data_IF_323970446787
#
_entry.id   IF_323970446787
#
_cell.length_a   1.000
_cell.length_b   1.000
_cell.length_c   1.000
_cell.angle_alpha   90.00
_cell.angle_beta   90.00
_cell.angle_gamma   90.00
#
_symmetry.space_group_name_H-M   'P 1'
#
loop_
_entity.id
_entity.type
_entity.pdbx_description
1 polymer ?
#
# COMPACT_ATOMS: atom_id res chain seq x y z
N UNK A 1 -5.69 12.34 14.89
CA UNK A 1 -6.10 11.88 13.27
C UNK A 1 -5.78 10.32 12.93
N UNK A 2 -6.94 9.95 12.05
CA UNK A 2 -7.02 8.70 11.63
C UNK A 2 -6.37 8.64 10.07
N UNK A 3 -5.08 7.89 9.65
CA UNK A 3 -4.73 7.61 8.26
C UNK A 3 -4.69 6.13 8.33
N UNK A 4 -5.62 5.21 7.26
CA UNK A 4 -5.85 4.46 6.60
C UNK A 4 -4.67 4.06 5.56
N UNK A 5 -3.38 3.49 5.33
CA UNK A 5 -2.37 3.28 4.95
C UNK A 5 -2.69 2.00 4.41
N UNK A 6 -3.10 1.67 3.35
CA UNK A 6 -3.17 0.90 1.84
C UNK A 6 -2.25 0.32 1.33
N UNK A 7 -1.72 -0.67 0.64
CA UNK A 7 -0.45 -1.20 0.38
C UNK A 7 -0.90 -2.01 -0.55
N UNK A 8 -0.20 -1.98 -2.21
CA UNK A 8 -0.58 -2.81 -3.29
C UNK A 8 0.10 -3.54 -4.01
N UNK A 9 1.66 -3.54 -2.72
CA UNK A 9 2.61 -4.14 -3.07
C UNK A 9 3.95 -3.19 -3.28
N UNK A 10 4.96 -4.09 -4.59
CA UNK A 10 6.02 -3.20 -4.91
C UNK A 10 6.93 -3.61 -3.79
N UNK A 11 7.94 -2.95 -3.67
CA UNK A 11 9.21 -3.66 -3.10
C UNK A 11 9.60 -3.53 -2.19
N UNK A 12 8.69 -1.98 -1.73
CA UNK A 12 8.32 -2.35 0.23
C UNK A 12 8.06 -2.63 0.75
N UNK A 13 7.27 -3.71 -0.22
CA UNK A 13 6.82 -4.94 1.15
C UNK A 13 7.41 -6.42 0.56
N UNK A 14 8.37 -6.20 0.12
CA UNK A 14 9.05 -7.78 -0.37
C UNK A 14 10.36 -7.82 0.56
N UNK A 15 10.17 -9.08 1.10
CA UNK A 15 11.10 -9.58 1.55
C UNK A 15 12.36 -10.04 1.02
N UNK A 16 13.47 -9.80 1.00
CA UNK A 16 14.20 -10.59 0.49
C UNK A 16 14.92 -11.73 0.92
N UNK A 17 14.75 -12.66 0.38
CA UNK A 17 15.50 -14.40 0.97
C UNK A 17 16.73 -13.95 0.26
N UNK A 18 17.20 -14.43 1.42
CA UNK A 18 18.85 -14.45 0.89
C UNK A 18 19.81 -15.61 0.72
N UNK A 19 18.18 -16.95 1.19
CA UNK A 19 19.06 -17.98 0.60
C UNK A 19 18.51 -18.71 -0.84
N UNK A 20 17.61 -18.21 -1.46
CA UNK A 20 17.11 -18.22 -2.86
C UNK A 20 16.92 -17.41 -3.70
N UNK A 21 17.24 -15.55 -3.34
CA UNK A 21 17.47 -15.13 -3.94
C UNK A 21 15.98 -14.61 -4.70
N UNK A 22 15.11 -14.85 -4.10
CA UNK A 22 13.81 -14.50 -4.28
C UNK A 22 13.12 -13.77 -3.23
N UNK A 23 12.53 -12.85 -3.98
CA UNK A 23 11.23 -11.55 -3.28
C UNK A 23 10.16 -12.37 -2.69
N UNK A 24 9.98 -12.54 -1.31
CA UNK A 24 8.45 -13.29 -0.91
C UNK A 24 7.78 -11.96 0.14
N UNK A 25 6.74 -12.01 0.13
CA UNK A 25 5.96 -11.12 1.31
C UNK A 25 5.84 -11.98 2.26
N UNK A 26 6.99 -11.67 3.24
CA UNK A 26 6.85 -12.56 5.02
C UNK A 26 6.22 -11.59 5.62
N UNK A 27 5.21 -11.20 5.83
CA UNK A 27 4.47 -10.55 6.63
C UNK A 27 4.87 -8.55 6.21
N UNK A 28 3.58 -7.54 6.70
CA UNK A 28 4.30 -6.52 5.84
C UNK A 28 4.99 -5.30 6.69
N UNK A 29 6.25 -5.30 6.33
CA UNK A 29 7.30 -4.19 6.97
C UNK A 29 6.75 -3.08 7.25
N UNK A 30 5.79 -2.66 6.87
CA UNK A 30 5.25 -1.62 7.36
C UNK A 30 4.53 -1.70 9.06
N UNK A 31 4.51 -2.67 9.27
CA UNK A 31 3.84 -2.72 10.65
C UNK A 31 4.99 -2.10 11.65
N UNK A 32 6.08 -2.62 11.58
CA UNK A 32 7.43 -2.35 11.85
C UNK A 32 8.08 -1.16 11.43
N UNK A 33 8.19 -0.64 10.63
CA UNK A 33 8.33 0.86 10.02
C UNK A 33 7.68 1.73 11.12
N UNK A 34 5.97 1.27 10.87
CA UNK A 34 5.18 1.93 12.29
C UNK A 34 5.49 1.86 13.30
N UNK A 35 5.98 1.25 13.83
CA UNK A 35 6.58 0.73 15.14
C UNK A 35 7.54 1.45 16.10
N UNK A 36 8.24 1.65 14.72
CA UNK A 36 9.62 2.05 15.13
C UNK A 36 9.32 4.22 15.18
N UNK A 37 8.08 4.46 14.64
CA UNK A 37 8.46 5.92 14.36
C UNK A 37 7.18 6.43 15.17
N UNK A 38 7.83 7.67 16.00
CA UNK A 38 7.12 8.39 17.18
C UNK A 38 5.87 9.33 16.45
N UNK A 39 4.90 8.72 16.37
CA UNK A 39 3.25 8.94 15.96
C UNK A 39 2.55 9.78 17.09
N UNK A 40 2.99 10.85 17.56
CA UNK A 40 1.96 11.61 18.45
C UNK A 40 0.49 12.21 17.72
N UNK A 41 -0.61 11.32 18.54
CA UNK A 41 -2.20 12.41 18.08
C UNK A 41 -2.05 11.56 16.62
N UNK A 42 -1.42 10.70 16.21
CA UNK A 42 -1.85 9.96 14.64
C UNK A 42 -2.10 8.19 15.18
N UNK A 43 -3.41 8.01 14.80
CA UNK A 43 -3.95 6.36 14.74
C UNK A 43 -4.01 5.81 13.35
N UNK A 44 -2.92 5.11 13.21
CA UNK A 44 -3.06 3.95 11.65
C UNK A 44 -3.87 3.19 11.68
N UNK A 45 -4.11 2.92 10.45
CA UNK A 45 -4.60 1.13 10.11
C UNK A 45 -3.94 0.81 8.68
N UNK A 46 -3.60 -0.10 8.98
CA UNK A 46 -3.06 -1.10 7.91
C UNK A 46 -4.04 -2.02 7.09
N UNK A 47 -3.69 -1.77 5.43
CA UNK A 47 -4.98 -2.43 4.88
C UNK A 47 -4.29 -2.85 3.60
N UNK A 48 -3.70 -4.66 3.32
CA UNK A 48 -3.28 -5.26 2.48
C UNK A 48 -4.23 -4.97 1.26
N UNK A 49 -4.10 -4.20 -0.05
CA UNK A 49 -5.16 -3.81 -1.16
C UNK A 49 -4.51 -5.50 -2.16
N UNK A 50 -3.55 -5.50 -2.11
CA UNK A 50 -2.94 -6.70 -2.96
C UNK A 50 -1.26 -6.32 -2.69
N UNK A 51 -0.90 -7.70 -3.26
CA UNK A 51 0.97 -7.55 -3.22
C UNK A 51 1.10 -7.94 -4.73
N UNK A 52 1.55 -6.80 -5.51
CA UNK A 52 1.90 -7.36 -7.25
C UNK A 52 2.75 -6.37 -7.65
N UNK A 53 3.76 -6.48 -8.29
CA UNK A 53 4.55 -5.55 -9.31
C UNK A 53 3.97 -4.68 -9.70
N UNK A 54 4.45 -3.22 -9.39
CA UNK A 54 3.49 -1.96 -9.98
C UNK A 54 3.01 -2.11 -11.76
N UNK A 55 4.63 -2.66 -12.42
CA UNK A 55 4.16 -3.44 -13.80
C UNK A 55 3.14 -4.22 -14.17
N UNK A 56 2.90 -4.99 -13.22
CA UNK A 56 1.89 -6.16 -13.49
C UNK A 56 0.27 -5.63 -13.06
N UNK A 57 0.22 -4.68 -12.71
CA UNK A 57 -1.10 -3.94 -12.28
C UNK A 57 -1.71 -4.12 -13.75
N UNK A 58 -2.94 -4.54 -13.52
CA UNK A 58 -3.83 -4.46 -14.66
C UNK A 58 -5.15 -2.82 -14.80
N UNK A 59 -5.96 -2.60 -14.92
CA UNK A 59 -7.02 -1.63 -14.71
C UNK A 59 -8.17 -2.59 -13.93
N UNK A 60 -7.98 -3.49 -13.51
CA UNK A 60 -9.48 -4.19 -12.48
C UNK A 60 -8.48 -4.14 -11.78
N UNK A 61 -6.97 -4.35 -11.13
CA UNK A 61 -6.49 -3.95 -9.95
C UNK A 61 -6.41 -2.39 -9.38
N UNK A 62 -6.56 -1.13 -10.43
CA UNK A 62 -6.80 0.12 -10.32
C UNK A 62 -8.13 0.13 -9.77
N UNK A 63 -8.96 -0.36 -10.20
CA UNK A 63 -10.08 -0.20 -9.95
C UNK A 63 -10.55 -0.83 -8.53
N UNK A 64 -10.17 -1.70 -7.92
CA UNK A 64 -10.15 -2.73 -6.66
C UNK A 64 -8.92 -1.38 -5.28
N UNK A 65 -8.04 -0.84 -6.08
CA UNK A 65 -7.45 -0.30 -5.84
C UNK A 65 -7.97 1.19 -5.65
N UNK A 66 -8.92 1.62 -6.27
CA UNK A 66 -10.32 3.10 -6.18
C UNK A 66 -11.15 2.45 -5.27
N UNK A 67 -11.74 1.47 -5.61
CA UNK A 67 -12.52 0.84 -4.29
C UNK A 67 -12.56 0.63 -2.56
N UNK A 68 -11.03 0.26 -3.29
CA UNK A 68 -10.60 0.29 -1.82
C UNK A 68 -10.39 1.58 -0.78
N UNK A 69 -9.49 2.36 -1.34
CA UNK A 69 -9.34 3.66 -1.25
C UNK A 69 -10.86 4.48 -0.72
N UNK A 70 -11.93 4.48 -1.33
CA UNK A 70 -13.19 4.90 -0.74
C UNK A 70 -13.60 4.26 0.05
N UNK A 71 -13.36 3.07 0.10
CA UNK A 71 -14.03 2.72 1.44
C UNK A 71 -13.04 2.80 2.48
N UNK A 72 -12.07 3.17 2.50
CA UNK A 72 -11.26 3.67 3.82
C UNK A 72 -11.07 5.14 4.06
N UNK A 73 -11.59 6.39 3.13
CA UNK A 73 -12.02 7.23 3.41
C UNK A 73 -13.56 7.10 4.05
N UNK A 74 -14.19 6.16 4.69
CA UNK A 74 -15.34 6.97 5.27
C UNK A 74 -15.08 6.75 6.66
N UNK A 75 -13.96 5.93 7.37
CA UNK A 75 -13.71 5.99 8.55
C UNK A 75 -12.29 6.67 8.99
N UNK A 76 -11.73 6.93 8.09
CA UNK A 76 -10.12 8.03 8.04
C UNK A 76 -10.28 9.01 7.76
N UNK A 77 -9.32 10.07 8.23
CA UNK A 77 -9.30 11.58 7.89
C UNK A 77 -8.41 11.62 6.73
N UNK A 78 -7.88 10.71 6.35
CA UNK A 78 -6.59 10.82 5.23
C UNK A 78 -6.68 9.10 4.77
N UNK A 79 -5.72 8.96 3.27
CA UNK A 79 -5.50 7.85 3.09
C UNK A 79 -3.86 7.97 2.46
N UNK A 80 -3.28 7.06 2.86
CA UNK A 80 -1.87 7.13 2.51
C UNK A 80 -1.35 5.82 1.33
N UNK A 81 -1.29 5.77 0.63
CA UNK A 81 -1.30 4.57 -0.50
C UNK A 81 0.39 4.04 -0.80
N UNK A 82 0.62 3.32 -0.63
CA UNK A 82 2.31 2.91 -0.64
C UNK A 82 1.78 1.60 -2.21
N UNK A 83 2.43 2.09 -2.85
CA UNK A 83 2.62 1.89 -4.45
C UNK A 83 4.16 1.74 -5.01
N UNK A 84 4.44 0.62 -5.59
CA UNK A 84 5.60 0.53 -7.22
C UNK A 84 5.32 1.79 -7.58
N UNK A 85 6.44 2.49 -8.12
CA UNK A 85 6.72 3.66 -9.09
C UNK A 85 6.63 3.76 -10.67
N UNK A 86 6.79 2.41 -11.27
CA UNK A 86 6.70 2.12 -12.35
C UNK A 86 5.31 2.73 -13.27
N UNK A 87 4.31 2.50 -12.62
CA UNK A 87 3.30 2.52 -13.00
C UNK A 87 2.08 3.83 -11.65
N UNK A 88 2.94 4.10 -10.77
CA UNK A 88 2.14 4.77 -10.02
C UNK A 88 1.61 6.23 -10.46
N UNK A 89 1.93 6.30 -11.94
CA UNK A 89 1.07 8.03 -12.31
C UNK A 89 -0.16 7.38 -12.85
N UNK A 90 -0.34 5.99 -13.23
CA UNK A 90 -1.71 5.27 -13.79
C UNK A 90 -2.66 4.99 -12.68
N UNK A 91 -1.99 4.51 -11.59
CA UNK A 91 -2.81 4.52 -10.47
C UNK A 91 -3.62 5.76 -10.09
N UNK A 92 -2.67 6.89 -9.78
CA UNK A 92 -2.93 8.30 -9.99
C UNK A 92 -4.33 9.08 -10.49
N UNK A 93 -3.85 8.53 -11.51
CA UNK A 93 -5.03 9.08 -12.68
C UNK A 93 -6.78 8.52 -12.26
N UNK A 94 -6.52 7.21 -11.85
CA UNK A 94 -7.70 6.55 -11.51
C UNK A 94 -8.34 7.12 -10.16
N UNK A 95 -7.54 7.22 -9.35
CA UNK A 95 -7.88 8.21 -8.10
C UNK A 95 -8.34 9.82 -8.45
N UNK A 96 -8.16 10.18 -9.46
CA UNK A 96 -8.21 11.86 -9.58
C UNK A 96 -9.28 11.96 -9.91
N UNK A 97 -9.85 10.99 -10.90
CA UNK A 97 -11.04 10.68 -11.81
C UNK A 97 -12.58 10.70 -10.45
#
# INVERSE_FOLDING_TARGET
>A
MRVAILTTGGTIEKTYDESDGSLRNVGSVLEEILSALRLPDLETRHVSVMSKDSLELTDADRQAILAAVRAALHDSDAVLLVHGTDTLTQTGEVLHA
#
